data_IF_384301458573
#
_entry.id   IF_384301458573
#
_cell.length_a   1.000
_cell.length_b   1.000
_cell.length_c   1.000
_cell.angle_alpha   90.00
_cell.angle_beta   90.00
_cell.angle_gamma   90.00
#
_symmetry.space_group_name_H-M   'P 1'
#
loop_
_entity.id
_entity.type
_entity.pdbx_description
1 polymer ?
#
# COMPACT_ATOMS: atom_id res chain seq x y z
N UNK A 1 44.59 -56.64 55.46
CA UNK A 1 43.06 -57.54 55.43
C UNK A 1 41.97 -56.02 54.50
N UNK A 2 41.33 -57.29 53.92
CA UNK A 2 40.06 -57.94 54.28
C UNK A 2 39.06 -56.67 55.58
N UNK A 3 37.63 -56.95 55.41
CA UNK A 3 37.22 -56.94 54.39
C UNK A 3 35.63 -55.69 54.66
N UNK A 4 34.80 -55.18 53.72
CA UNK A 4 34.08 -55.65 52.60
C UNK A 4 32.92 -56.17 52.58
N UNK A 5 32.08 -54.99 51.40
CA UNK A 5 30.70 -55.25 51.40
C UNK A 5 29.72 -54.30 52.09
N UNK A 6 28.41 -53.98 52.31
CA UNK A 6 28.01 -53.53 50.98
C UNK A 6 25.95 -53.51 51.15
N UNK A 7 25.29 -52.25 50.46
CA UNK A 7 24.02 -51.73 50.52
C UNK A 7 22.85 -51.96 51.59
N UNK A 8 21.86 -51.07 51.87
CA UNK A 8 20.80 -50.58 51.07
C UNK A 8 19.80 -49.67 51.73
N UNK A 9 18.87 -48.89 51.09
CA UNK A 9 17.89 -48.55 50.27
C UNK A 9 17.67 -47.85 50.02
N UNK A 10 17.79 -45.79 49.61
CA UNK A 10 17.09 -45.10 48.60
C UNK A 10 15.41 -45.03 48.77
N UNK A 11 15.27 -43.97 48.65
CA UNK A 11 13.94 -43.08 48.86
C UNK A 11 13.88 -41.75 48.44
N UNK A 12 14.15 -41.30 47.01
CA UNK A 12 13.02 -40.45 46.66
C UNK A 12 11.71 -39.31 47.32
N UNK A 13 11.47 -38.78 46.92
CA UNK A 13 11.50 -37.85 45.35
C UNK A 13 10.53 -36.07 45.18
N UNK A 14 10.78 -35.09 45.05
CA UNK A 14 10.01 -34.21 44.57
C UNK A 14 10.91 -32.78 45.17
N UNK A 15 11.04 -31.57 45.21
CA UNK A 15 11.40 -30.89 43.79
C UNK A 15 11.34 -29.57 44.23
N UNK A 16 12.19 -28.51 43.29
CA UNK A 16 11.75 -27.12 43.07
C UNK A 16 12.42 -25.96 43.88
N UNK A 17 13.12 -25.07 43.31
CA UNK A 17 13.35 -23.83 43.48
C UNK A 17 14.00 -23.14 44.84
N UNK A 18 14.45 -21.91 44.73
CA UNK A 18 14.03 -20.97 43.92
C UNK A 18 15.12 -19.72 44.62
N UNK A 19 15.79 -18.44 43.35
CA UNK A 19 16.49 -17.79 44.14
C UNK A 19 18.56 -17.72 44.21
N UNK A 20 18.90 -17.48 43.49
CA UNK A 20 19.82 -16.43 42.89
C UNK A 20 20.51 -15.65 44.02
N UNK A 21 21.72 -15.30 43.66
CA UNK A 21 22.71 -14.13 44.24
C UNK A 21 23.08 -13.21 42.81
N UNK A 22 23.67 -11.96 43.46
CA UNK A 22 23.41 -10.66 42.06
C UNK A 22 24.74 -10.07 42.55
N UNK A 23 25.40 -9.80 41.69
CA UNK A 23 26.51 -8.83 41.38
C UNK A 23 27.41 -8.18 41.74
N UNK A 24 28.52 -7.04 41.26
CA UNK A 24 28.91 -6.62 39.87
C UNK A 24 30.10 -7.29 39.43
N UNK A 25 30.04 -6.70 38.24
CA UNK A 25 31.75 -6.12 37.66
C UNK A 25 31.34 -5.50 36.69
N UNK A 26 32.56 -4.14 36.09
CA UNK A 26 32.45 -3.35 35.32
C UNK A 26 32.80 -3.54 33.81
N UNK A 27 32.59 -2.37 33.16
CA UNK A 27 32.93 -1.70 31.49
C UNK A 27 34.14 -1.99 31.45
N UNK A 28 34.96 -2.28 30.72
CA UNK A 28 36.20 -2.43 29.58
C UNK A 28 35.58 -2.61 28.40
N UNK A 29 35.21 -1.19 27.42
CA UNK A 29 35.15 -1.80 26.08
C UNK A 29 36.25 -1.69 25.49
N UNK A 30 36.12 -2.71 23.86
CA UNK A 30 37.27 -2.54 23.36
C UNK A 30 36.65 -2.29 21.60
N UNK A 31 37.30 -1.55 21.16
CA UNK A 31 36.43 -0.25 19.70
C UNK A 31 37.04 -1.16 18.72
N UNK A 32 36.19 -1.74 18.03
CA UNK A 32 36.37 -2.57 16.57
C UNK A 32 35.14 -1.75 15.42
N UNK A 33 36.22 -1.07 15.20
CA UNK A 33 35.48 -0.12 14.14
C UNK A 33 35.57 -0.97 12.41
N UNK A 34 34.18 -1.55 12.15
CA UNK A 34 34.05 -2.08 10.87
C UNK A 34 32.38 -1.88 10.61
N UNK A 35 32.06 -1.26 10.44
CA UNK A 35 30.62 -0.63 9.76
C UNK A 35 29.73 -1.64 8.77
N UNK A 36 29.40 -2.64 8.77
CA UNK A 36 28.39 -3.25 8.10
C UNK A 36 26.68 -3.45 8.61
N UNK A 37 25.95 -2.65 7.90
CA UNK A 37 25.04 -2.88 8.28
C UNK A 37 24.39 -4.25 8.39
N UNK A 38 23.23 -4.19 9.58
CA UNK A 38 22.99 -5.56 9.46
C UNK A 38 21.45 -5.69 8.51
N UNK A 39 21.04 -6.68 8.13
CA UNK A 39 20.12 -6.59 7.54
C UNK A 39 18.58 -6.18 8.45
N UNK A 40 17.78 -5.82 7.54
CA UNK A 40 16.81 -5.27 8.80
C UNK A 40 16.06 -6.72 8.61
N UNK A 41 15.06 -6.82 10.00
CA UNK A 41 13.74 -7.88 9.79
C UNK A 41 13.12 -7.06 10.42
N UNK A 42 12.12 -6.93 9.08
CA UNK A 42 10.74 -6.29 9.01
C UNK A 42 9.90 -7.39 9.75
N UNK A 43 8.77 -7.27 10.58
CA UNK A 43 7.77 -7.63 12.02
C UNK A 43 6.41 -7.23 11.20
N UNK A 44 5.99 -7.79 10.41
CA UNK A 44 4.50 -7.67 10.00
C UNK A 44 3.72 -8.40 11.35
N UNK A 45 2.31 -7.35 11.32
CA UNK A 45 1.65 -8.12 12.34
C UNK A 45 0.54 -9.19 11.33
N UNK A 46 -0.38 -9.99 12.18
CA UNK A 46 -1.11 -11.37 11.75
C UNK A 46 -2.55 -10.67 12.12
N UNK A 47 -3.32 -10.70 10.93
CA UNK A 47 -5.16 -10.53 11.42
C UNK A 47 -5.20 -11.36 9.98
N UNK A 48 -6.17 -12.51 9.80
CA UNK A 48 -7.21 -12.74 9.16
C UNK A 48 -8.17 -12.26 8.43
N UNK A 49 -8.14 -12.03 7.32
CA UNK A 49 -9.71 -11.20 6.95
C UNK A 49 -9.94 -11.24 5.14
N UNK A 50 -10.82 -12.51 5.20
CA UNK A 50 -11.60 -12.95 4.32
C UNK A 50 -11.75 -11.48 2.97
N UNK A 51 -11.34 -10.60 2.05
CA UNK A 51 -11.09 -9.18 2.01
C UNK A 51 -12.90 -9.32 0.92
N UNK A 52 -13.48 -8.42 1.45
CA UNK A 52 -14.22 -8.09 0.60
C UNK A 52 -13.02 -6.82 -0.64
N UNK A 53 -13.27 -6.32 -1.40
CA UNK A 53 -12.68 -5.06 -2.42
C UNK A 53 -11.90 -4.49 -1.42
N UNK A 54 -10.64 -4.22 -1.33
CA UNK A 54 -10.15 -3.76 -0.56
C UNK A 54 -9.98 -2.07 -1.18
N UNK A 55 -10.77 -1.08 0.24
CA UNK A 55 -10.89 0.58 -0.44
C UNK A 55 -9.02 1.06 -0.30
N UNK A 56 -8.79 1.39 -0.90
CA UNK A 56 -7.39 1.95 -0.90
C UNK A 56 -7.64 3.32 -1.13
N UNK A 57 -7.47 4.20 -0.08
CA UNK A 57 -7.33 5.54 0.32
C UNK A 57 -6.05 6.04 -0.98
N UNK A 58 -6.30 7.19 -1.56
CA UNK A 58 -5.30 7.59 -2.50
C UNK A 58 -4.40 8.39 -1.87
N UNK A 59 -5.62 9.26 -0.80
CA UNK A 59 -5.12 10.24 0.21
C UNK A 59 -3.76 10.46 1.22
N UNK A 60 -2.32 10.25 1.23
CA UNK A 60 -1.53 9.93 2.10
C UNK A 60 -2.08 10.99 3.65
N UNK A 61 -1.26 10.34 4.55
CA UNK A 61 -1.55 10.83 6.10
C UNK A 61 -3.61 11.45 5.88
N UNK A 62 -4.21 10.38 5.86
CA UNK A 62 -5.82 11.48 5.72
C UNK A 62 -6.31 11.45 7.22
N UNK A 63 -5.86 11.05 8.32
CA UNK A 63 -6.35 11.45 9.79
C UNK A 63 -4.77 12.19 10.24
N UNK A 64 -4.23 13.37 9.67
CA UNK A 64 -3.69 14.46 9.81
C UNK A 64 -2.33 14.22 11.00
N UNK A 65 -2.08 12.95 11.49
CA UNK A 65 -1.17 12.47 12.60
C UNK A 65 0.16 12.38 12.28
N UNK A 66 0.72 12.80 10.88
CA UNK A 66 1.98 13.08 10.92
C UNK A 66 2.43 14.79 9.96
N UNK A 67 3.05 15.29 10.27
CA UNK A 67 3.32 16.64 9.62
C UNK A 67 4.96 16.64 8.91
N UNK A 68 5.54 17.48 8.17
CA UNK A 68 6.76 17.69 8.22
C UNK A 68 7.80 18.54 9.05
N UNK A 69 8.97 18.85 8.39
CA UNK A 69 9.28 19.77 9.62
C UNK A 69 8.92 21.44 9.63
N UNK A 70 7.98 21.70 8.51
CA UNK A 70 7.38 23.12 8.81
C UNK A 70 5.69 22.92 9.63
N UNK A 71 5.59 22.04 10.10
CA UNK A 71 4.18 21.61 10.29
C UNK A 71 3.45 21.64 9.50
N UNK A 72 3.37 20.60 8.41
CA UNK A 72 2.07 20.12 7.06
C UNK A 72 2.64 19.12 6.68
N UNK A 73 1.35 18.37 6.70
CA UNK A 73 1.48 17.11 5.94
C UNK A 73 2.48 17.40 4.69
N UNK A 74 3.11 16.29 3.98
CA UNK A 74 3.79 16.20 2.91
C UNK A 74 2.93 16.21 1.61
N UNK A 75 1.87 15.79 1.46
CA UNK A 75 0.91 15.42 0.37
C UNK A 75 -0.75 16.73 0.65
N UNK A 76 -0.26 17.48 1.64
CA UNK A 76 -1.13 18.76 1.52
C UNK A 76 -0.82 20.25 1.47
N UNK A 77 -1.26 20.55 0.56
CA UNK A 77 -1.00 22.58 0.34
C UNK A 77 -2.46 23.20 1.13
N UNK A 78 -1.61 23.96 1.31
CA UNK A 78 -2.89 25.71 1.94
C UNK A 78 -2.20 26.74 0.84
N UNK A 79 -3.64 28.04 1.03
CA UNK A 79 -3.54 28.94 0.68
C UNK A 79 -4.16 29.93 1.62
N UNK A 80 -3.92 31.29 1.40
CA UNK A 80 -5.26 31.83 2.35
C UNK A 80 -4.98 33.27 1.22
N UNK A 81 -6.22 34.84 1.29
CA UNK A 81 -5.79 35.99 0.96
C UNK A 81 -6.10 36.54 2.38
N UNK A 82 -5.33 37.41 3.12
CA UNK A 82 -5.58 38.49 4.23
C UNK A 82 -5.27 37.93 4.91
N UNK A 83 -5.99 37.62 6.46
CA UNK A 83 -5.46 37.10 7.68
C UNK A 83 -6.37 35.59 7.66
N UNK A 84 -5.52 34.78 6.79
CA UNK A 84 -6.05 33.60 6.97
C UNK A 84 -4.75 32.16 7.68
N UNK A 85 -5.13 31.24 8.65
CA UNK A 85 -4.42 30.96 9.25
C UNK A 85 -4.83 29.12 9.53
N UNK A 86 -3.77 28.37 9.69
CA UNK A 86 -3.93 26.60 9.27
C UNK A 86 -2.98 25.89 10.55
N UNK A 87 -3.47 24.97 10.79
CA UNK A 87 -2.92 24.66 11.82
C UNK A 87 -3.07 22.65 11.67
N UNK A 88 -2.25 21.81 11.28
CA UNK A 88 -2.69 20.63 11.00
C UNK A 88 -1.65 19.72 12.02
N UNK A 89 -2.04 20.48 13.35
CA UNK A 89 -0.89 19.40 14.86
C UNK A 89 -2.45 19.81 15.50
N UNK A 90 -3.34 19.99 15.20
CA UNK A 90 -4.65 20.84 15.85
C UNK A 90 -5.56 19.73 16.44
N UNK A 91 -4.94 19.47 18.27
CA UNK A 91 -5.49 18.43 19.04
C UNK A 91 -7.17 18.92 19.37
N UNK A 92 -7.57 20.24 19.30
CA UNK A 92 -9.01 20.47 19.33
C UNK A 92 -9.41 20.54 18.07
N UNK A 93 -9.07 19.94 16.31
CA UNK A 93 -9.38 19.79 15.93
C UNK A 93 -9.83 18.14 15.25
N UNK A 94 -9.15 17.66 15.87
CA UNK A 94 -9.48 16.02 15.80
C UNK A 94 -10.76 15.78 15.92
N UNK A 95 -11.45 14.53 14.90
CA UNK A 95 -11.96 13.82 15.16
C UNK A 95 -12.22 12.62 15.63
N UNK A 96 -10.95 12.14 15.12
CA UNK A 96 -10.48 10.99 15.07
C UNK A 96 -9.32 11.19 16.13
N UNK A 97 -8.03 9.80 16.40
CA UNK A 97 -6.47 9.99 16.71
C UNK A 97 -5.94 11.31 17.32
N UNK A 98 -5.31 12.06 17.16
CA UNK A 98 -4.31 12.90 17.90
C UNK A 98 -4.69 14.63 17.66
N UNK A 99 -4.87 14.66 16.13
CA UNK A 99 -4.64 15.93 14.96
C UNK A 99 -5.32 15.58 14.66
N UNK A 100 -6.08 17.23 13.94
CA UNK A 100 -6.89 17.38 12.81
C UNK A 100 -6.25 18.50 12.03
N UNK A 101 -7.03 18.52 10.84
CA UNK A 101 -6.43 20.05 9.95
C UNK A 101 -7.55 21.27 10.67
N UNK A 102 -6.82 22.50 11.00
CA UNK A 102 -7.87 23.55 11.45
C UNK A 102 -7.26 24.60 10.33
N UNK A 103 -8.29 25.29 9.79
CA UNK A 103 -8.42 26.48 8.90
C UNK A 103 -9.14 27.72 9.45
N UNK A 104 -8.72 28.75 10.36
CA UNK A 104 -9.61 29.95 10.28
C UNK A 104 -9.44 30.90 9.32
N UNK A 105 -10.66 31.70 8.62
CA UNK A 105 -10.57 32.62 8.19
C UNK A 105 -10.94 33.84 8.82
N UNK A 106 -10.01 34.97 8.52
CA UNK A 106 -11.10 36.29 8.75
C UNK A 106 -11.04 37.30 8.03
N UNK A 107 -12.15 38.10 7.38
CA UNK A 107 -12.04 39.09 6.58
C UNK A 107 -11.33 40.45 6.87
N UNK A 108 -11.89 41.73 6.29
CA UNK A 108 -11.36 42.63 6.65
C UNK A 108 -12.68 43.72 6.63
N UNK A 109 -12.59 44.86 7.34
CA UNK A 109 -13.74 46.03 7.28
C UNK A 109 -13.96 45.94 5.15
N UNK A 110 -13.17 46.15 4.79
CA UNK A 110 -13.31 46.34 3.17
C UNK A 110 -12.94 45.32 2.22
N UNK A 111 -12.37 44.11 2.58
CA UNK A 111 -11.99 43.46 1.78
C UNK A 111 -12.77 41.62 1.66
N UNK A 112 -13.92 40.96 1.20
CA UNK A 112 -13.58 39.66 1.73
C UNK A 112 -12.49 38.39 1.27
N UNK A 113 -12.20 37.34 1.91
CA UNK A 113 -10.79 36.84 1.95
C UNK A 113 -11.70 35.24 2.06
N UNK A 114 -10.67 34.53 1.37
CA UNK A 114 -10.94 33.10 0.78
C UNK A 114 -9.49 32.04 1.93
N UNK A 115 -9.52 31.27 2.37
CA UNK A 115 -8.81 30.28 2.89
C UNK A 115 -9.22 29.06 2.37
N UNK A 116 -8.28 27.80 2.16
CA UNK A 116 -8.21 26.81 1.44
C UNK A 116 -6.82 26.28 2.25
N UNK A 117 -7.53 24.25 2.46
CA UNK A 117 -6.69 23.13 2.40
C UNK A 117 -7.21 22.73 1.25
N UNK A 118 -5.93 21.75 0.83
CA UNK A 118 -6.09 20.89 -0.75
C UNK A 118 -5.12 19.73 -0.31
N UNK A 119 -5.92 18.35 -0.73
CA UNK A 119 -4.61 17.49 -0.87
C UNK A 119 -4.42 17.30 -2.13
N UNK A 120 -3.57 16.55 -2.75
CA UNK A 120 -2.66 16.97 -4.03
C UNK A 120 -2.99 15.74 -4.41
N UNK A 121 -4.18 15.03 -4.80
CA UNK A 121 -4.18 13.47 -5.25
C UNK A 121 -3.61 12.81 -6.68
N UNK A 122 -2.65 11.75 -6.48
CA UNK A 122 -2.11 11.25 -7.51
C UNK A 122 -2.81 10.76 -8.59
N UNK A 123 -3.91 11.07 -9.12
CA UNK A 123 -4.45 10.62 -10.54
C UNK A 123 -4.67 9.27 -9.99
N UNK A 124 -6.08 9.54 -9.02
CA UNK A 124 -6.91 8.12 -8.75
C UNK A 124 -7.93 8.53 -9.75
N UNK A 125 -7.78 6.95 -10.23
CA UNK A 125 -8.84 6.60 -11.26
C UNK A 125 -10.13 6.84 -11.01
N UNK A 126 -10.95 7.39 -11.89
CA UNK A 126 -12.77 7.49 -11.68
C UNK A 126 -13.30 6.73 -12.35
N UNK A 127 -13.18 5.14 -11.71
CA UNK A 127 -13.78 4.00 -11.95
C UNK A 127 -15.12 3.59 -11.42
N UNK A 128 -15.95 2.73 -11.58
CA UNK A 128 -17.44 2.36 -11.13
C UNK A 128 -17.36 2.85 -9.54
N UNK A 129 -16.72 2.58 -8.71
CA UNK A 129 -17.03 3.17 -7.21
C UNK A 129 -15.35 4.07 -6.83
N UNK A 130 -16.24 5.34 -6.81
CA UNK A 130 -15.10 6.03 -6.41
C UNK A 130 -15.28 7.32 -5.66
N UNK A 131 -15.36 6.57 -4.28
CA UNK A 131 -16.34 7.09 -2.89
C UNK A 131 -14.79 8.30 -2.03
N UNK A 132 -15.53 9.70 -2.00
CA UNK A 132 -15.05 10.54 -1.17
C UNK A 132 -15.56 10.57 -0.07
N UNK A 133 -15.05 10.63 1.06
CA UNK A 133 -15.52 10.82 2.62
C UNK A 133 -14.43 11.93 3.39
N UNK A 134 -14.86 12.29 4.30
CA UNK A 134 -13.95 13.33 5.54
C UNK A 134 -15.03 13.53 6.67
N UNK A 135 -14.54 13.98 7.84
CA UNK A 135 -14.95 14.84 8.63
C UNK A 135 -14.94 16.27 8.74
N UNK A 136 -16.08 17.25 8.95
CA UNK A 136 -15.71 18.31 9.39
C UNK A 136 -16.72 18.84 10.36
N UNK A 137 -16.30 20.38 10.82
CA UNK A 137 -16.87 21.35 11.70
C UNK A 137 -16.57 22.79 11.50
N UNK A 138 -17.53 22.97 12.09
CA UNK A 138 -17.51 24.97 11.93
C UNK A 138 -17.23 25.01 13.39
N UNK A 139 -16.48 25.08 13.93
CA UNK A 139 -15.87 25.60 15.30
C UNK A 139 -16.53 27.07 15.93
N UNK A 140 -16.51 27.60 14.34
CA UNK A 140 -16.30 29.44 15.20
C UNK A 140 -17.46 29.57 13.51
N UNK A 141 -18.17 30.78 14.14
CA UNK A 141 -18.97 31.07 12.52
C UNK A 141 -19.37 31.95 13.06
N UNK A 142 -19.34 33.25 11.79
CA UNK A 142 -20.75 34.29 11.88
C UNK A 142 -22.04 34.17 12.05
N UNK A 143 -22.88 34.49 12.95
CA UNK A 143 -24.22 33.87 12.91
C UNK A 143 -25.07 34.81 12.27
N UNK A 144 -24.61 36.13 11.77
CA UNK A 144 -25.08 36.79 11.04
C UNK A 144 -24.41 37.19 9.71
N UNK A 145 -24.60 36.94 8.53
CA UNK A 145 -23.79 37.41 7.09
C UNK A 145 -24.65 37.52 5.74
N UNK A 146 -23.71 37.31 4.65
CA UNK A 146 -23.94 37.66 3.65
C UNK A 146 -23.26 36.96 2.96
N UNK A 147 -23.61 36.42 1.91
CA UNK A 147 -22.90 35.60 0.87
C UNK A 147 -21.52 34.74 1.84
N UNK A 148 -21.48 34.33 2.99
CA UNK A 148 -20.72 33.57 3.22
C UNK A 148 -20.79 31.80 2.92
N UNK A 149 -19.81 30.96 2.93
CA UNK A 149 -19.72 29.97 2.61
C UNK A 149 -18.72 28.80 2.45
N UNK A 150 -18.66 27.55 3.02
CA UNK A 150 -18.00 26.57 2.90
C UNK A 150 -17.75 25.30 2.12
N UNK A 151 -17.14 25.02 1.57
CA UNK A 151 -17.29 23.92 0.31
C UNK A 151 -16.05 23.06 0.80
N UNK A 152 -16.34 21.63 0.46
CA UNK A 152 -15.21 20.79 -0.80
C UNK A 152 -15.72 20.86 -1.85
N UNK A 153 -14.03 20.67 -2.61
CA UNK A 153 -14.91 20.12 -3.91
C UNK A 153 -13.06 19.07 -4.44
N UNK A 154 -13.93 18.21 -5.46
CA UNK A 154 -12.76 17.46 -6.00
C UNK A 154 -12.79 18.23 -7.45
N UNK A 155 -11.58 18.05 -8.35
CA UNK A 155 -11.17 18.33 -9.58
C UNK A 155 -11.13 16.76 -10.30
N UNK A 156 -11.53 16.72 -11.30
CA UNK A 156 -10.90 15.82 -12.45
C UNK A 156 -10.72 16.58 -13.49
N UNK A 157 -9.41 16.08 -14.02
CA UNK A 157 -8.84 15.84 -15.71
C UNK A 157 -9.29 14.77 -16.03
N UNK A 158 -8.45 15.36 -17.76
CA UNK A 158 -8.38 13.58 -18.37
C UNK A 158 -7.09 14.43 -19.34
N UNK A 159 -7.00 13.00 -20.30
CA UNK A 159 -5.78 13.02 -20.96
C UNK A 159 -5.63 14.14 -22.38
N UNK A 160 -6.88 15.34 -22.02
CA UNK A 160 -7.15 16.16 -23.34
C UNK A 160 -7.14 17.64 -22.44
N UNK A 161 -6.97 17.49 -21.18
CA UNK A 161 -6.85 18.39 -20.19
C UNK A 161 -7.77 18.98 -19.77
N UNK A 162 -8.54 18.52 -19.77
CA UNK A 162 -10.16 18.64 -19.88
C UNK A 162 -10.81 19.03 -18.30
N UNK A 163 -10.65 19.74 -17.62
CA UNK A 163 -10.87 20.07 -16.49
C UNK A 163 -12.70 20.32 -16.20
N UNK A 164 -12.79 19.89 -14.87
CA UNK A 164 -14.32 19.58 -14.49
C UNK A 164 -14.52 19.34 -12.71
N UNK A 165 -14.95 20.23 -12.19
CA UNK A 165 -14.87 20.95 -10.89
C UNK A 165 -16.44 20.11 -9.78
N UNK A 166 -16.26 19.10 -8.98
CA UNK A 166 -17.39 19.00 -8.14
C UNK A 166 -17.59 19.63 -6.88
N UNK A 167 -18.30 20.17 -6.46
CA UNK A 167 -18.43 21.20 -5.50
C UNK A 167 -19.06 20.90 -4.90
N UNK A 168 -19.15 20.05 -3.36
CA UNK A 168 -19.79 19.91 -2.05
C UNK A 168 -20.27 21.37 -1.72
N UNK A 169 -21.21 21.47 -1.45
CA UNK A 169 -21.45 22.74 -0.59
C UNK A 169 -21.63 22.64 0.82
N UNK A 170 -21.14 22.38 1.83
CA UNK A 170 -21.21 21.90 2.93
C UNK A 170 -21.95 23.15 4.14
N UNK A 171 -21.48 24.31 3.79
CA UNK A 171 -22.38 25.37 4.44
C UNK A 171 -22.44 26.17 3.86
N UNK A 172 -23.77 26.80 3.54
CA UNK A 172 -23.59 28.07 3.09
C UNK A 172 -24.79 29.21 4.09
N UNK A 173 -24.71 30.68 3.69
CA UNK A 173 -26.23 31.57 3.92
C UNK A 173 -27.14 31.25 3.12
N UNK A 174 -28.23 31.79 3.70
CA UNK A 174 -29.57 31.85 2.59
C UNK A 174 -29.44 32.70 1.41
N UNK A 175 -28.79 33.71 1.10
CA UNK A 175 -28.02 34.80 0.39
C UNK A 175 -27.86 33.67 -0.99
N UNK A 176 -26.43 32.75 -0.43
CA UNK A 176 -25.48 32.36 -1.34
C UNK A 176 -26.01 31.83 -2.31
N UNK A 177 -26.21 32.03 -3.46
CA UNK A 177 -26.55 30.76 -4.98
C UNK A 177 -25.61 30.45 -5.91
N UNK A 178 -25.44 29.32 -6.17
CA UNK A 178 -24.25 28.28 -7.36
C UNK A 178 -25.56 27.82 -8.54
N UNK A 179 -24.23 27.91 -9.51
CA UNK A 179 -25.16 27.97 -11.16
C UNK A 179 -24.06 26.93 -11.77
N UNK A 180 -24.50 25.68 -12.46
CA UNK A 180 -23.85 24.72 -12.82
C UNK A 180 -23.24 25.24 -13.98
N UNK A 181 -21.86 24.61 -14.74
CA UNK A 181 -21.45 25.08 -15.86
C UNK A 181 -20.90 24.00 -16.33
N UNK A 182 -20.18 23.89 -17.56
CA UNK A 182 -19.62 22.62 -18.19
C UNK A 182 -18.30 22.64 -17.70
N UNK A 183 -18.04 23.00 -16.64
CA UNK A 183 -16.47 22.88 -15.75
C UNK A 183 -16.88 22.86 -14.24
N UNK A 184 -18.03 23.37 -14.07
CA UNK A 184 -18.35 23.21 -12.46
C UNK A 184 -19.81 22.80 -12.55
N UNK A 185 -20.09 21.61 -11.44
CA UNK A 185 -21.16 21.32 -10.90
C UNK A 185 -21.27 21.38 -9.27
N UNK A 186 -22.49 21.97 -8.59
CA UNK A 186 -22.61 22.16 -7.28
C UNK A 186 -24.05 21.27 -6.66
N UNK A 187 -23.88 20.59 -5.44
CA UNK A 187 -23.89 19.82 -4.74
C UNK A 187 -24.31 20.57 -3.51
N UNK A 188 -25.46 20.96 -3.28
CA UNK A 188 -26.01 21.69 -2.00
C UNK A 188 -25.98 20.40 -0.96
N UNK A 189 -25.63 20.31 0.33
CA UNK A 189 -25.87 19.74 1.14
C UNK A 189 -26.23 20.70 2.56
N UNK A 190 -25.73 21.81 3.02
CA UNK A 190 -25.70 22.85 4.02
C UNK A 190 -26.13 22.27 5.09
N UNK A 191 -25.01 21.36 5.63
CA UNK A 191 -25.67 21.28 7.19
C UNK A 191 -25.57 22.41 8.15
N UNK A 192 -25.80 22.07 9.49
CA UNK A 192 -25.62 22.91 10.57
C UNK A 192 -24.24 23.40 11.38
N UNK A 193 -24.19 24.45 11.58
CA UNK A 193 -22.76 25.03 12.28
C UNK A 193 -22.46 24.35 13.87
N UNK A 194 -20.99 23.88 14.36
CA UNK A 194 -20.76 23.62 15.92
C UNK A 194 -20.72 22.39 16.51
N UNK A 195 -20.78 21.10 15.31
CA UNK A 195 -21.20 20.37 15.43
C UNK A 195 -20.11 18.90 14.41
N UNK A 196 -19.61 18.48 15.00
CA UNK A 196 -19.13 17.71 13.82
C UNK A 196 -19.98 16.86 12.68
N UNK A 197 -19.40 16.70 11.52
CA UNK A 197 -20.31 16.22 10.55
C UNK A 197 -19.38 15.82 9.55
N UNK A 198 -19.73 14.29 9.30
CA UNK A 198 -19.19 13.00 8.36
C UNK A 198 -20.17 13.89 7.00
N UNK A 199 -19.07 13.62 6.29
CA UNK A 199 -19.21 13.94 5.09
C UNK A 199 -18.98 12.45 3.79
N UNK A 200 -19.73 11.70 2.94
CA UNK A 200 -19.29 10.91 1.87
C UNK A 200 -20.65 10.81 0.79
N UNK A 201 -19.60 10.87 -0.23
CA UNK A 201 -20.28 10.47 -1.88
C UNK A 201 -19.75 9.98 -2.61
N UNK A 202 -20.08 9.17 -3.46
CA UNK A 202 -19.43 8.78 -4.55
C UNK A 202 -19.63 9.53 -6.18
N UNK A 203 -18.28 9.62 -6.18
CA UNK A 203 -17.62 11.20 -6.89
C UNK A 203 -17.80 10.67 -8.69
N UNK A 204 -17.61 9.52 -8.87
CA UNK A 204 -18.28 8.58 -10.53
C UNK A 204 -19.69 8.89 -10.48
N UNK A 205 -20.49 8.58 -9.54
CA UNK A 205 -22.31 8.61 -9.79
C UNK A 205 -22.44 10.09 -9.73
N UNK A 206 -21.86 11.24 -8.94
CA UNK A 206 -21.72 12.52 -8.82
C UNK A 206 -21.78 13.00 -10.34
N UNK A 207 -20.03 12.45 -10.90
CA UNK A 207 -19.55 13.00 -12.35
C UNK A 207 -20.40 12.59 -13.31
N UNK A 208 -21.29 11.65 -13.48
CA UNK A 208 -22.26 10.54 -14.28
C UNK A 208 -23.04 11.42 -14.23
N UNK A 209 -23.84 12.24 -13.23
CA UNK A 209 -24.85 13.17 -12.74
C UNK A 209 -24.68 14.61 -13.96
N UNK A 210 -23.87 14.87 -14.14
CA UNK A 210 -23.55 16.01 -14.54
C UNK A 210 -24.04 16.00 -16.71
N UNK A 211 -24.35 14.87 -17.18
CA UNK A 211 -24.24 14.39 -18.01
C UNK A 211 -23.20 14.50 -19.11
N UNK A 212 -21.96 14.71 -18.38
CA UNK A 212 -20.24 13.83 -19.65
C UNK A 212 -20.63 12.48 -19.23
N UNK A 213 -20.52 12.15 -20.41
CA UNK A 213 -19.75 10.92 -20.49
C UNK A 213 -18.23 10.59 -19.68
N UNK A 214 -18.18 9.63 -19.09
CA UNK A 214 -16.98 9.27 -18.28
C UNK A 214 -15.97 8.58 -19.15
N UNK A 215 -14.84 8.84 -19.23
CA UNK A 215 -13.53 8.71 -20.44
C UNK A 215 -12.73 7.85 -19.71
N UNK A 216 -11.92 6.65 -20.16
CA UNK A 216 -11.25 5.87 -19.44
C UNK A 216 -9.65 6.66 -19.11
N UNK A 217 -9.62 8.11 -19.66
CA UNK A 217 -8.12 8.92 -19.59
C UNK A 217 -8.98 10.03 -17.59
N UNK A 218 -9.96 10.26 -17.35
CA UNK A 218 -10.33 10.77 -16.49
C UNK A 218 -10.10 10.16 -14.80
N UNK A 219 -9.38 10.92 -14.45
CA UNK A 219 -8.99 10.94 -12.73
C UNK A 219 -9.19 12.21 -12.29
N UNK A 220 -9.55 11.72 -10.79
CA UNK A 220 -8.90 12.69 -9.46
C UNK A 220 -7.57 13.56 -9.57
N UNK A 221 -7.42 14.99 -9.57
CA UNK A 221 -6.15 15.35 -9.50
C UNK A 221 -5.79 15.96 -8.08
N UNK A 222 -6.87 16.42 -7.62
CA UNK A 222 -6.92 17.09 -5.92
C UNK A 222 -8.51 17.39 -5.37
N UNK A 223 -8.32 17.18 -4.03
CA UNK A 223 -9.14 17.60 -3.17
C UNK A 223 -9.26 18.82 -2.47
N UNK A 224 -10.03 19.26 -2.35
CA UNK A 224 -10.05 20.90 -1.62
C UNK A 224 -11.30 21.25 -0.52
N UNK A 225 -10.58 21.57 0.68
CA UNK A 225 -11.72 22.76 1.57
C UNK A 225 -11.72 23.90 1.47
N UNK A 226 -12.52 24.65 1.19
CA UNK A 226 -12.16 25.74 1.02
C UNK A 226 -13.69 26.77 1.87
N UNK A 227 -12.66 27.80 2.40
CA UNK A 227 -13.91 28.84 3.18
C UNK A 227 -13.99 29.80 2.83
N UNK A 228 -14.88 30.36 2.48
CA UNK A 228 -15.28 32.23 2.16
C UNK A 228 -16.09 33.06 2.78
N UNK A 229 -14.94 34.23 3.17
CA UNK A 229 -15.74 34.86 4.28
C UNK A 229 -15.91 36.34 3.39
N UNK A 230 -16.76 36.99 3.44
CA UNK A 230 -17.76 38.46 2.98
C UNK A 230 -16.48 39.40 3.47
N UNK A 231 -16.53 41.00 2.95
CA UNK A 231 -16.25 42.12 3.55
C UNK A 231 -17.13 42.36 4.84
N UNK A 232 -16.00 43.01 6.00
CA UNK A 232 -17.05 42.94 7.34
C UNK A 232 -16.87 42.48 8.40
N UNK A 233 -16.01 41.16 8.58
CA UNK A 233 -15.74 39.88 9.34
C UNK A 233 -14.65 39.75 9.70
N UNK A 234 -13.89 40.49 10.55
CA UNK A 234 -12.82 40.80 11.40
C UNK A 234 -12.60 39.78 12.18
N UNK A 235 -13.52 39.27 12.80
CA UNK A 235 -13.49 37.82 14.02
C UNK A 235 -13.23 36.73 13.21
N UNK A 236 -12.18 35.63 13.07
CA UNK A 236 -11.89 34.82 12.74
C UNK A 236 -13.17 33.40 12.60
N UNK A 237 -13.51 32.92 11.45
CA UNK A 237 -14.49 31.73 11.71
C UNK A 237 -13.49 30.22 11.26
N UNK A 238 -13.86 29.81 12.13
CA UNK A 238 -12.96 28.47 12.21
C UNK A 238 -13.65 26.75 11.54
N UNK A 239 -13.35 26.60 10.59
CA UNK A 239 -13.42 25.32 9.95
C UNK A 239 -12.15 24.35 10.37
N UNK A 240 -12.77 23.10 10.65
CA UNK A 240 -11.77 21.99 10.79
C UNK A 240 -12.47 20.91 10.26
N UNK A 241 -11.39 19.85 9.72
CA UNK A 241 -11.20 18.58 8.85
C UNK A 241 -10.46 17.73 9.58
N UNK A 242 -11.11 16.27 9.41
CA UNK A 242 -10.55 14.93 9.55
C UNK A 242 -10.64 13.63 8.82
N UNK A 243 -9.89 12.91 8.93
CA UNK A 243 -10.60 11.42 8.39
C UNK A 243 -10.65 11.60 6.94
N UNK A 244 -9.91 12.53 6.13
CA UNK A 244 -10.23 12.41 4.73
C UNK A 244 -9.59 11.22 3.91
N UNK A 245 -9.87 10.77 2.84
CA UNK A 245 -10.79 9.63 2.21
C UNK A 245 -11.25 9.82 0.92
N UNK A 246 -10.27 9.64 0.16
CA UNK A 246 -10.72 9.70 -1.70
C UNK A 246 -9.94 8.15 -1.97
N UNK A 247 -11.14 6.92 -2.22
CA UNK A 247 -11.12 5.77 -1.72
C UNK A 247 -12.16 5.28 -3.36
N UNK A 248 -11.36 4.15 -3.53
CA UNK A 248 -11.57 3.59 -4.77
C UNK A 248 -11.50 1.59 -4.49
N UNK A 249 -12.24 0.71 -4.82
CA UNK A 249 -11.77 -1.13 -4.83
C UNK A 249 -10.48 -1.31 -5.45
N UNK A 250 -9.41 -1.72 -4.88
CA UNK A 250 -8.27 -2.39 -5.15
C UNK A 250 -8.35 -3.31 -6.06
N UNK A 251 -7.65 -2.52 -7.47
CA UNK A 251 -7.58 -4.05 -8.68
C UNK A 251 -6.59 -5.24 -8.14
N UNK A 252 -7.00 -6.32 -8.27
CA UNK A 252 -5.96 -7.27 -8.48
C UNK A 252 -5.70 -7.79 -9.93
N UNK A 253 -4.19 -7.69 -9.83
CA UNK A 253 -3.65 -7.91 -11.39
C UNK A 253 -3.58 -9.32 -11.35
N UNK A 254 -3.32 -10.27 -10.57
CA UNK A 254 -3.54 -11.75 -11.04
C UNK A 254 -4.42 -12.35 -10.84
N UNK A 255 -4.44 -13.26 -12.23
CA UNK A 255 -4.99 -14.04 -12.39
C UNK A 255 -5.28 -15.09 -11.68
N UNK A 256 -6.06 -15.99 -11.28
CA UNK A 256 -5.98 -17.29 -10.86
C UNK A 256 -5.12 -17.41 -9.64
N UNK A 257 -5.10 -16.52 -8.85
CA UNK A 257 -3.79 -16.03 -7.73
C UNK A 257 -4.61 -17.49 -6.39
N UNK A 258 -5.65 -17.49 -6.32
CA UNK A 258 -6.64 -19.08 -5.26
C UNK A 258 -6.04 -20.27 -5.68
N UNK A 259 -5.98 -20.39 -7.15
CA UNK A 259 -5.55 -21.30 -7.35
C UNK A 259 -6.57 -22.56 -7.38
N UNK A 260 -7.98 -22.13 -7.02
CA UNK A 260 -8.91 -23.00 -6.95
C UNK A 260 -9.49 -23.39 -8.27
N UNK A 261 -8.61 -23.32 -9.18
CA UNK A 261 -9.14 -24.05 -10.86
C UNK A 261 -9.10 -25.53 -10.68
N UNK A 262 -8.90 -26.45 -11.19
CA UNK A 262 -8.62 -27.90 -11.52
C UNK A 262 -6.70 -27.90 -12.14
N UNK A 263 -6.84 -26.91 -12.66
CA UNK A 263 -5.47 -26.58 -13.87
C UNK A 263 -5.00 -25.19 -13.21
N UNK A 264 -4.01 -24.66 -13.16
CA UNK A 264 -3.87 -23.06 -12.64
C UNK A 264 -3.75 -22.92 -14.62
N UNK A 265 -3.78 -21.11 -14.41
CA UNK A 265 -3.68 -20.47 -15.28
C UNK A 265 -2.57 -20.00 -16.16
N UNK A 266 -1.61 -19.87 -14.84
CA UNK A 266 -0.02 -19.85 -14.80
C UNK A 266 0.63 -20.36 -15.97
N UNK A 267 1.43 -19.79 -16.55
CA UNK A 267 2.59 -20.53 -18.09
C UNK A 267 3.66 -21.16 -16.77
N UNK A 268 3.44 -22.85 -16.86
CA UNK A 268 4.14 -23.67 -16.04
C UNK A 268 4.83 -23.97 -17.05
N UNK A 269 6.33 -24.03 -16.53
CA UNK A 269 8.20 -24.82 -17.14
C UNK A 269 8.18 -25.81 -16.31
N UNK A 270 9.24 -26.80 -16.86
CA UNK A 270 9.44 -27.50 -15.70
C UNK A 270 10.61 -28.67 -16.51
N UNK A 271 11.81 -28.67 -15.72
CA UNK A 271 13.31 -29.70 -16.43
C UNK A 271 13.28 -30.88 -15.30
N UNK A 272 14.04 -31.95 -16.63
CA UNK A 272 14.05 -33.17 -15.79
C UNK A 272 13.01 -33.55 -14.49
N UNK A 273 12.49 -34.25 -13.76
CA UNK A 273 11.59 -34.62 -12.85
C UNK A 273 10.76 -33.15 -12.08
N UNK A 274 10.50 -32.27 -12.61
CA UNK A 274 9.84 -31.01 -12.45
C UNK A 274 8.72 -31.20 -12.57
N UNK A 275 7.54 -30.91 -11.76
CA UNK A 275 6.38 -30.63 -12.13
C UNK A 275 5.28 -29.16 -11.28
N UNK A 276 4.75 -28.92 -11.84
CA UNK A 276 3.45 -27.64 -11.47
C UNK A 276 2.41 -28.17 -11.64
N UNK A 277 1.49 -28.28 -10.84
CA UNK A 277 0.08 -28.41 -10.90
C UNK A 277 -0.66 -27.72 -9.67
N UNK A 278 -2.16 -28.11 -9.23
CA UNK A 278 -2.24 -28.02 -8.13
C UNK A 278 -1.83 -28.81 -6.60
N UNK A 279 -2.57 -28.60 -5.82
CA UNK A 279 -2.90 -29.58 -4.75
C UNK A 279 -4.07 -29.48 -3.45
N UNK A 280 -4.29 -30.23 -3.09
CA UNK A 280 -5.56 -30.13 -1.95
C UNK A 280 -5.12 -29.91 -0.30
N UNK A 281 -3.46 -29.46 -0.35
CA UNK A 281 -3.27 -28.49 0.76
C UNK A 281 -3.37 -27.24 0.98
N UNK A 282 -4.09 -26.18 1.23
CA UNK A 282 -4.16 -24.96 1.12
C UNK A 282 -4.09 -24.09 2.45
N UNK A 283 -4.42 -22.35 2.65
CA UNK A 283 -5.02 -21.65 3.25
C UNK A 283 -6.24 -21.61 3.01
N UNK A 284 -6.32 -21.13 1.56
CA UNK A 284 -7.92 -20.26 0.96
C UNK A 284 -8.49 -21.84 0.22
N UNK A 285 -9.64 -21.83 0.19
CA UNK A 285 -10.34 -22.37 -0.59
C UNK A 285 -9.89 -24.08 -0.27
N UNK A 286 -9.97 -24.55 -0.85
CA UNK A 286 -9.92 -26.55 -0.97
C UNK A 286 -8.44 -26.15 -2.00
N UNK A 287 -7.48 -25.30 -2.29
CA UNK A 287 -6.66 -25.65 -3.60
C UNK A 287 -5.67 -24.51 -3.35
N UNK A 288 -4.10 -25.58 -3.28
CA UNK A 288 -3.15 -24.43 -3.87
C UNK A 288 -2.27 -24.54 -4.82
N UNK A 289 -1.13 -23.48 -5.16
CA UNK A 289 -0.61 -23.96 -6.45
C UNK A 289 0.65 -25.14 -5.68
N UNK A 290 1.17 -25.84 -6.79
CA UNK A 290 2.33 -27.01 -6.03
C UNK A 290 2.91 -26.91 -7.28
N UNK A 291 5.12 -26.58 -6.61
CA UNK A 291 6.09 -26.58 -7.59
C UNK A 291 6.41 -27.74 -6.69
N UNK A 292 7.08 -29.08 -7.52
CA UNK A 292 7.46 -30.02 -7.04
C UNK A 292 8.50 -30.38 -8.05
N UNK A 293 9.64 -30.48 -7.43
CA UNK A 293 11.33 -31.11 -8.23
C UNK A 293 11.80 -32.15 -7.09
N UNK A 294 12.27 -32.74 -8.14
CA UNK A 294 13.10 -34.04 -7.73
C UNK A 294 14.79 -34.20 -8.51
N UNK A 295 15.66 -34.89 -8.02
CA UNK A 295 16.87 -34.94 -8.64
C UNK A 295 16.82 -36.75 -8.99
N UNK A 296 15.85 -36.94 -10.07
CA UNK A 296 16.69 -38.55 -10.16
C UNK A 296 17.19 -39.11 -11.24
N UNK A 297 18.37 -38.14 -11.01
CA UNK A 297 19.76 -38.52 -12.37
C UNK A 297 20.48 -38.17 -11.62
N UNK A 298 22.00 -38.44 -11.87
CA UNK A 298 22.84 -38.05 -11.12
C UNK A 298 24.01 -36.85 -11.51
N UNK A 299 23.59 -36.66 -13.21
CA UNK A 299 23.96 -35.74 -14.13
C UNK A 299 22.58 -35.03 -14.04
N UNK A 300 22.86 -34.06 -13.71
CA UNK A 300 21.96 -32.55 -13.98
C UNK A 300 21.42 -32.05 -12.37
N UNK A 301 20.69 -30.75 -13.09
CA UNK A 301 19.33 -29.80 -12.18
C UNK A 301 18.05 -30.48 -12.29
N UNK A 302 17.31 -30.52 -11.37
CA UNK A 302 15.74 -30.24 -11.71
C UNK A 302 14.96 -28.89 -11.05
N UNK A 303 14.55 -28.65 -11.72
CA UNK A 303 13.51 -27.31 -11.77
C UNK A 303 12.19 -27.06 -12.35
N UNK A 304 11.38 -26.07 -11.89
CA UNK A 304 10.26 -26.23 -11.99
C UNK A 304 9.64 -24.76 -11.82
N UNK A 305 8.65 -23.94 -12.67
CA UNK A 305 8.20 -22.58 -12.00
C UNK A 305 7.21 -22.62 -12.95
N UNK A 306 6.35 -21.40 -12.21
CA UNK A 306 4.57 -20.87 -12.74
C UNK A 306 5.02 -19.38 -13.26
N UNK A 307 4.78 -19.17 -14.38
CA UNK A 307 4.93 -17.54 -14.62
C UNK A 307 3.64 -16.80 -14.96
N UNK A 308 3.22 -15.88 -14.13
CA UNK A 308 2.46 -15.19 -14.77
C UNK A 308 3.42 -14.00 -15.73
N UNK A 309 2.59 -13.45 -16.87
CA UNK A 309 3.07 -12.32 -17.59
C UNK A 309 2.02 -11.19 -18.02
N UNK A 310 1.99 -9.85 -17.27
CA UNK A 310 1.56 -8.75 -17.44
C UNK A 310 2.21 -8.05 -18.83
N UNK A 311 2.18 -8.98 -19.89
CA UNK A 311 3.35 -8.65 -21.18
C UNK A 311 3.21 -7.12 -22.17
N UNK A 312 2.14 -6.25 -21.41
CA UNK A 312 1.92 -5.08 -21.82
C UNK A 312 1.38 -4.10 -20.98
N UNK A 313 1.04 -4.32 -19.34
CA UNK A 313 -0.53 -3.88 -18.71
C UNK A 313 0.01 -3.90 -17.22
N UNK A 314 1.21 -4.51 -16.42
CA UNK A 314 1.49 -4.80 -15.56
C UNK A 314 1.64 -3.30 -14.42
N UNK A 315 1.11 -3.77 -13.04
CA UNK A 315 1.10 -2.42 -11.84
C UNK A 315 2.42 -1.59 -12.36
N UNK A 316 2.45 -0.14 -12.17
CA UNK A 316 3.27 0.89 -12.10
C UNK A 316 3.49 1.37 -10.54
N UNK A 317 5.21 1.16 -10.30
CA UNK A 317 5.82 1.36 -8.53
C UNK A 317 6.11 2.22 -8.52
N UNK A 318 5.06 3.31 -8.07
CA UNK A 318 5.60 4.98 -7.83
C UNK A 318 5.49 5.55 -6.61
N UNK A 319 4.66 5.19 -6.18
CA UNK A 319 4.63 6.19 -4.73
C UNK A 319 4.39 4.84 -3.61
N UNK A 320 4.13 5.46 -2.15
CA UNK A 320 3.75 4.29 -0.56
C UNK A 320 2.31 3.95 -1.29
N UNK A 321 2.13 2.42 -0.58
CA UNK A 321 0.77 2.08 -0.45
C UNK A 321 0.46 1.94 -1.94
N UNK A 322 0.74 1.78 -2.79
CA UNK A 322 0.41 1.91 -4.36
C UNK A 322 0.39 0.22 -5.70
N UNK A 323 1.29 -0.37 -5.26
CA UNK A 323 1.47 -1.69 -5.32
C UNK A 323 1.84 -3.04 -4.13
N UNK A 324 0.54 -3.65 -3.11
CA UNK A 324 1.05 -4.22 -2.30
C UNK A 324 1.55 -5.92 -3.15
N UNK A 325 2.66 -6.35 -2.67
CA UNK A 325 2.50 -7.94 -2.52
C UNK A 325 2.20 -8.87 -1.98
N UNK A 326 1.35 -9.81 -1.78
CA UNK A 326 0.77 -11.07 -1.28
C UNK A 326 0.61 -12.53 -1.11
N UNK A 327 1.38 -13.08 -0.50
CA UNK A 327 0.59 -14.41 -0.82
C UNK A 327 1.24 -15.38 0.31
N UNK A 328 1.02 -16.43 0.49
CA UNK A 328 1.20 -17.44 1.76
C UNK A 328 1.76 -18.47 0.71
N UNK A 329 2.97 -18.94 1.42
CA UNK A 329 4.04 -20.02 1.02
C UNK A 329 4.33 -21.19 2.20
N UNK A 330 4.47 -22.47 1.32
CA UNK A 330 4.90 -23.34 2.33
C UNK A 330 5.91 -24.47 1.41
N UNK A 331 7.15 -24.55 1.69
CA UNK A 331 8.20 -25.68 1.34
C UNK A 331 8.26 -26.71 2.05
N UNK A 332 8.24 -27.73 1.26
CA UNK A 332 8.57 -28.81 1.84
C UNK A 332 9.78 -29.54 1.62
N UNK A 333 10.96 -30.32 2.03
CA UNK A 333 11.87 -30.67 1.54
C UNK A 333 12.09 -32.40 1.60
N UNK A 334 12.53 -32.79 0.78
CA UNK A 334 12.76 -34.50 0.93
C UNK A 334 13.80 -35.22 1.72
N UNK A 335 14.23 -36.09 2.45
CA UNK A 335 15.13 -36.19 3.74
C UNK A 335 16.18 -36.82 3.21
N UNK A 336 16.54 -36.64 2.32
CA UNK A 336 18.44 -36.26 1.61
C UNK A 336 18.31 -35.11 1.04
N UNK A 337 18.99 -33.90 1.91
CA UNK A 337 18.98 -33.17 2.19
C UNK A 337 20.10 -32.60 1.72
N UNK A 338 20.70 -31.52 0.91
CA UNK A 338 22.08 -31.18 0.84
C UNK A 338 21.73 -29.24 0.48
N UNK A 339 23.19 -28.70 0.85
CA UNK A 339 23.03 -27.32 0.61
C UNK A 339 22.52 -26.69 -0.86
N UNK A 340 21.68 -27.21 -1.13
CA UNK A 340 21.06 -27.05 -2.46
C UNK A 340 19.55 -26.81 -3.09
N UNK A 341 18.90 -26.92 -2.17
CA UNK A 341 17.66 -26.26 -2.58
C UNK A 341 17.17 -25.29 -2.68
N UNK A 342 16.41 -24.60 -3.32
CA UNK A 342 15.50 -23.44 -3.65
C UNK A 342 14.64 -22.84 -4.01
N UNK A 343 13.86 -22.31 -3.49
CA UNK A 343 12.18 -21.84 -3.73
C UNK A 343 12.19 -20.12 -3.13
N UNK A 344 11.87 -19.38 -4.53
CA UNK A 344 11.80 -18.21 -4.54
C UNK A 344 10.19 -17.62 -5.17
N UNK A 345 9.90 -16.54 -4.87
CA UNK A 345 8.62 -15.68 -5.57
C UNK A 345 9.88 -14.65 -6.48
N UNK A 346 9.76 -14.28 -7.60
CA UNK A 346 10.58 -13.40 -8.05
C UNK A 346 9.85 -12.45 -8.99
N UNK A 347 9.94 -11.25 -8.98
CA UNK A 347 9.62 -10.06 -10.06
C UNK A 347 10.58 -9.22 -11.08
N UNK A 348 10.37 -9.99 -12.76
CA UNK A 348 10.65 -8.85 -13.14
C UNK A 348 10.22 -7.79 -13.65
N UNK A 349 10.65 -6.79 -13.25
CA UNK A 349 10.36 -5.31 -13.24
C UNK A 349 11.25 -4.56 -14.85
N UNK A 350 10.04 -3.32 -15.17
CA UNK A 350 11.13 -3.09 -16.63
C UNK A 350 10.90 -1.56 -16.27
N UNK A 351 11.42 0.03 -16.79
CA UNK A 351 10.66 0.65 -17.60
C UNK A 351 11.52 1.30 -18.97
N UNK A 352 11.28 1.95 -19.54
CA UNK A 352 12.07 2.11 -21.35
C UNK A 352 13.24 2.44 -20.93
N UNK A 353 14.34 2.05 -20.10
CA UNK A 353 15.58 2.83 -19.98
C UNK A 353 16.55 1.51 -18.80
N UNK A 354 15.67 0.41 -18.47
CA UNK A 354 16.01 -0.17 -17.07
C UNK A 354 15.06 -1.39 -16.96
N UNK A 355 15.78 -2.44 -17.06
CA UNK A 355 15.01 -4.18 -15.93
C UNK A 355 16.02 -4.05 -14.91
N UNK A 356 15.26 -4.98 -13.76
CA UNK A 356 15.58 -4.72 -12.66
C UNK A 356 14.56 -6.24 -11.84
N UNK A 357 15.67 -7.45 -11.55
CA UNK A 357 14.73 -8.13 -10.53
C UNK A 357 14.49 -8.55 -9.59
N UNK A 358 13.56 -8.12 -8.93
CA UNK A 358 13.44 -8.71 -7.53
C UNK A 358 13.18 -10.23 -7.24
N UNK A 359 14.02 -10.75 -6.26
CA UNK A 359 13.69 -12.02 -5.62
C UNK A 359 13.68 -12.27 -4.26
N UNK A 360 12.15 -12.52 -4.29
CA UNK A 360 11.78 -13.26 -2.49
C UNK A 360 11.73 -14.27 -2.14
N UNK A 361 13.72 -14.97 -1.38
CA UNK A 361 13.78 -16.18 -1.30
C UNK A 361 13.42 -17.02 -0.24
N UNK A 362 12.24 -17.84 -0.50
CA UNK A 362 12.15 -18.92 0.73
C UNK A 362 12.76 -19.53 1.26
N UNK A 363 13.40 -20.27 0.31
CA UNK A 363 14.28 -21.35 1.13
C UNK A 363 15.46 -21.26 -0.03
N UNK A 364 16.51 -21.07 0.20
CA UNK A 364 18.42 -21.19 -0.29
C UNK A 364 19.21 -21.75 1.11
N UNK A 365 20.50 -21.88 0.38
CA UNK A 365 21.83 -22.49 1.07
C UNK A 365 22.12 -20.81 1.25
N UNK A 366 22.07 -20.06 0.15
CA UNK A 366 22.86 -18.53 -0.06
C UNK A 366 22.11 -18.19 -0.94
N UNK A 367 22.03 -16.36 -0.51
CA UNK A 367 21.80 -15.18 -1.61
C UNK A 367 22.19 -15.01 -2.60
N UNK A 368 22.20 -14.59 -3.84
CA UNK A 368 23.16 -13.76 -4.47
C UNK A 368 23.08 -12.65 -3.77
N UNK A 369 24.27 -11.26 -4.31
CA UNK A 369 24.68 -10.52 -3.88
C UNK A 369 23.78 -9.07 -4.53
N UNK A 370 23.37 -8.04 -3.82
CA UNK A 370 22.30 -7.35 -4.35
C UNK A 370 23.62 -6.52 -5.62
N UNK A 371 22.81 -6.12 -6.88
CA UNK A 371 23.52 -5.14 -7.89
C UNK A 371 22.27 -4.15 -8.24
N UNK A 372 22.43 -3.08 -9.51
CA UNK A 372 21.43 -2.50 -9.69
C UNK A 372 20.74 -2.75 -10.62
N UNK A 373 20.84 -4.11 -11.14
CA UNK A 373 20.09 -4.69 -11.70
C UNK A 373 19.18 -6.09 -11.01
N UNK A 374 19.65 -6.09 -9.72
CA UNK A 374 18.89 -7.23 -8.79
C UNK A 374 19.01 -6.99 -7.60
N UNK A 375 17.61 -7.49 -6.81
CA UNK A 375 17.28 -7.16 -5.43
C UNK A 375 17.15 -8.54 -4.95
N UNK A 376 17.88 -9.07 -3.92
CA UNK A 376 17.67 -10.74 -3.13
C UNK A 376 17.05 -10.51 -1.91
N UNK A 377 16.60 -10.54 -1.28
CA UNK A 377 15.51 -10.75 -0.45
C UNK A 377 15.04 -11.50 0.68
N UNK A 378 15.84 -11.87 2.23
CA UNK A 378 15.17 -12.67 2.71
C UNK A 378 13.73 -13.05 3.59
N UNK A 379 12.69 -13.27 3.07
CA UNK A 379 11.06 -13.60 3.54
C UNK A 379 11.68 -13.80 5.22
N UNK A 380 10.48 -12.84 5.77
CA UNK A 380 10.20 -13.81 7.39
C UNK A 380 9.82 -15.12 7.04
N UNK A 381 10.51 -15.90 8.11
CA UNK A 381 10.72 -17.12 8.26
C UNK A 381 11.67 -17.76 7.23
N UNK A 382 12.09 -17.35 6.59
CA UNK A 382 13.31 -17.80 5.70
C UNK A 382 14.40 -19.17 5.91
N UNK A 383 14.42 -20.16 5.04
CA UNK A 383 14.31 -21.08 5.09
C UNK A 383 13.79 -22.49 6.28
N UNK A 384 12.10 -21.79 6.75
CA UNK A 384 11.42 -22.84 7.27
C UNK A 384 11.30 -23.88 6.56
N UNK A 385 10.55 -25.08 7.15
CA UNK A 385 9.69 -25.61 6.21
C UNK A 385 8.59 -26.77 6.98
N UNK A 386 7.54 -27.19 6.48
CA UNK A 386 7.00 -27.83 6.56
C UNK A 386 5.36 -27.57 7.00
N UNK A 387 5.57 -26.17 7.46
CA UNK A 387 4.28 -25.38 7.80
C UNK A 387 4.31 -24.10 6.84
N UNK A 388 3.01 -23.31 6.92
CA UNK A 388 2.34 -22.21 5.83
C UNK A 388 3.06 -21.18 6.40
N UNK A 389 3.51 -20.09 5.67
CA UNK A 389 4.40 -18.75 6.08
C UNK A 389 3.69 -17.60 5.49
N UNK A 390 3.33 -16.33 5.68
CA UNK A 390 2.52 -15.39 4.95
C UNK A 390 3.29 -14.20 4.70
N UNK A 391 3.49 -13.80 3.70
CA UNK A 391 4.02 -12.47 3.20
C UNK A 391 2.89 -11.77 2.51
N UNK A 392 3.27 -10.56 3.12
CA UNK A 392 2.60 -8.76 2.67
C UNK A 392 3.65 -8.20 2.60
N UNK A 393 3.89 -6.76 1.35
CA UNK A 393 4.80 -5.94 1.23
C UNK A 393 4.21 -5.40 0.29
N UNK A 394 4.78 -3.78 0.74
CA UNK A 394 4.69 -2.70 -0.02
C UNK A 394 6.23 -2.87 -1.36
N UNK A 395 5.99 -3.01 -2.61
CA UNK A 395 6.69 -3.08 -3.50
C UNK A 395 7.35 -1.47 -3.37
N UNK A 396 6.96 -0.21 -3.33
CA UNK A 396 7.47 1.13 -2.85
C UNK A 396 8.56 0.68 -2.30
N UNK A 397 8.18 0.55 -0.96
CA UNK A 397 9.65 0.37 0.18
C UNK A 397 10.81 -0.56 -0.44
N UNK A 398 10.24 -1.79 -0.51
CA UNK A 398 11.84 -2.21 -1.41
C UNK A 398 12.26 -1.75 -2.22
N UNK A 399 11.59 -1.05 -3.28
CA UNK A 399 12.30 -0.39 -4.48
C UNK A 399 13.55 0.78 -3.67
N UNK A 400 12.43 1.74 -2.84
CA UNK A 400 12.87 3.36 -2.17
C UNK A 400 14.43 2.90 -1.59
N UNK A 401 14.53 1.42 -1.06
CA UNK A 401 15.58 1.49 -0.17
C UNK A 401 16.95 1.33 -1.24
N UNK A 402 16.92 0.96 -2.37
CA UNK A 402 17.43 1.39 -3.34
C UNK A 402 17.91 1.63 -4.37
N UNK A 403 16.88 3.03 -4.44
CA UNK A 403 16.97 4.02 -4.95
C UNK A 403 16.46 3.95 -6.81
N UNK A 404 15.16 2.42 -6.45
CA UNK A 404 15.01 1.87 -7.79
C UNK A 404 13.71 2.54 -7.88
N UNK A 405 13.27 3.68 -8.52
CA UNK A 405 12.02 4.26 -8.89
C UNK A 405 11.64 4.50 -10.34
N UNK A 406 9.83 4.82 -10.53
CA UNK A 406 9.56 4.67 -11.84
C UNK A 406 9.80 3.45 -12.23
N UNK A 407 9.47 2.10 -11.76
CA UNK A 407 8.88 0.59 -12.57
C UNK A 407 7.78 0.03 -12.30
N UNK A 408 7.24 -1.01 -13.51
CA UNK A 408 6.62 -1.65 -13.53
C UNK A 408 6.92 -2.78 -13.75
N UNK A 409 5.83 -3.27 -12.94
CA UNK A 409 6.00 -5.20 -13.13
C UNK A 409 5.37 -5.68 -14.38
N UNK A 410 6.77 -6.44 -15.26
CA UNK A 410 6.88 -7.19 -16.16
C UNK A 410 6.03 -8.98 -15.97
N UNK A 411 6.88 -9.18 -15.08
CA UNK A 411 5.82 -10.66 -14.72
C UNK A 411 6.51 -11.20 -13.52
N UNK A 412 6.20 -12.05 -13.19
CA UNK A 412 6.00 -12.91 -11.33
C UNK A 412 6.36 -14.55 -11.86
N UNK A 413 7.27 -14.63 -11.06
CA UNK A 413 7.65 -16.09 -11.36
C UNK A 413 7.83 -16.82 -10.25
N UNK A 414 7.33 -17.92 -9.73
CA UNK A 414 7.21 -18.64 -9.27
C UNK A 414 8.18 -20.12 -9.08
N UNK A 415 9.24 -20.08 -8.83
CA UNK A 415 10.30 -21.10 -9.11
C UNK A 415 10.47 -21.97 -7.45
N UNK A 416 10.88 -23.56 -7.68
CA UNK A 416 11.21 -24.47 -7.17
C UNK A 416 12.29 -24.96 -8.14
N UNK A 417 13.57 -25.81 -7.72
CA UNK A 417 14.51 -25.76 -7.81
C UNK A 417 15.46 -27.00 -6.74
N UNK A 418 16.01 -28.01 -7.32
CA UNK A 418 16.51 -28.77 -6.73
C UNK A 418 18.04 -29.34 -7.06
N UNK A 419 19.04 -29.44 -6.61
CA UNK A 419 20.12 -29.91 -6.88
C UNK A 419 21.23 -31.22 -5.60
N UNK A 420 22.12 -31.01 -5.68
CA UNK A 420 22.26 -32.01 -4.30
C UNK A 420 22.50 -33.68 -4.95
N UNK A 421 22.71 -34.29 -3.38
CA UNK A 421 22.63 -35.74 -4.21
C UNK A 421 20.95 -36.14 -4.69
N UNK A 422 21.56 -37.50 -5.33
CA UNK A 422 20.44 -38.41 -5.62
C UNK A 422 19.07 -38.26 -5.04
N UNK A 423 17.82 -38.78 -5.42
CA UNK A 423 16.84 -38.20 -4.49
C UNK A 423 16.19 -37.26 -3.76
N UNK A 424 16.86 -35.98 -3.38
CA UNK A 424 16.82 -35.00 -2.76
C UNK A 424 15.58 -34.41 -3.62
N UNK A 425 14.43 -33.72 -2.77
CA UNK A 425 13.24 -33.22 -3.49
C UNK A 425 12.65 -31.93 -2.76
N UNK A 426 12.23 -31.08 -3.34
CA UNK A 426 11.63 -29.39 -3.46
C UNK A 426 10.12 -29.71 -3.63
N UNK A 427 9.41 -29.31 -2.97
CA UNK A 427 8.39 -29.12 -2.76
C UNK A 427 7.69 -27.45 -2.54
N UNK A 428 7.45 -26.15 -3.56
CA UNK A 428 6.61 -25.01 -2.94
C UNK A 428 5.57 -25.35 -3.35
N UNK A 429 4.04 -24.99 -2.21
CA UNK A 429 3.23 -24.80 -2.55
C UNK A 429 3.21 -23.06 -2.36
N UNK A 430 2.24 -22.20 -3.31
CA UNK A 430 1.81 -21.41 -2.99
C UNK A 430 0.45 -20.62 -2.97
N UNK A 431 -0.32 -19.78 -2.42
CA UNK A 431 -1.58 -19.77 -1.94
C UNK A 431 -2.13 -17.98 -1.95
N UNK A 432 -3.14 -17.95 -1.99
CA UNK A 432 -3.54 -16.76 -1.30
C UNK A 432 -3.03 -15.29 -2.34
N UNK A 433 -2.27 -15.84 -3.88
CA UNK A 433 -1.50 -14.83 -4.23
C UNK A 433 -2.29 -13.68 -4.50
N UNK A 434 -1.44 -12.46 -5.05
CA UNK A 434 -2.26 -11.16 -4.60
C UNK A 434 -1.20 -10.49 -5.32
N UNK A 435 -1.36 -9.23 -6.08
CA UNK A 435 -0.88 -8.04 -6.57
C UNK A 435 -2.01 -7.04 -6.39
N UNK A 436 -2.02 -6.40 -5.56
CA UNK A 436 -3.34 -5.30 -5.67
C UNK A 436 -2.58 -4.01 -5.90
N UNK A 437 -3.31 -3.23 -6.10
CA UNK A 437 -3.08 -1.90 -6.15
C UNK A 437 -4.24 -0.73 -5.60
N UNK A 438 -3.39 0.31 -5.09
CA UNK A 438 -4.49 1.65 -5.33
C UNK A 438 -4.34 2.06 -6.35
N UNK A 439 -5.68 2.87 -6.95
CA UNK A 439 -6.37 2.40 -8.14
C UNK A 439 -5.18 3.33 -9.07
N UNK A 440 -4.87 1.54 -9.90
CA UNK A 440 -4.33 2.00 -11.27
C UNK A 440 -5.16 1.49 -12.35
N UNK A 441 -5.89 2.66 -13.13
CA UNK A 441 -6.80 2.20 -14.15
C UNK A 441 -6.58 0.73 -14.79
N UNK A 442 -7.80 0.06 -14.83
CA UNK A 442 -7.99 -1.20 -15.53
C UNK A 442 -7.53 -0.97 -17.07
N UNK A 443 -6.83 -1.49 -17.26
CA UNK A 443 -5.94 -1.14 -18.97
C UNK A 443 -6.52 -1.91 -19.67
N UNK A 444 -7.80 -1.97 -20.14
CA UNK A 444 -8.92 -2.22 -20.92
C UNK A 444 -8.48 -2.52 -22.74
N UNK A 445 -9.06 -3.81 -23.19
CA UNK A 445 -8.56 -4.30 -24.27
C UNK A 445 -8.09 -3.12 -25.48
N UNK A 446 -8.95 -2.26 -25.66
CA UNK A 446 -8.38 -1.13 -26.78
C UNK A 446 -7.69 -0.29 -26.82
N UNK A 447 -6.78 0.06 -25.60
CA UNK A 447 -5.69 1.18 -25.28
C UNK A 447 -4.27 0.61 -25.80
N UNK A 448 -3.96 0.94 -27.02
CA UNK A 448 -2.87 0.61 -27.97
C UNK A 448 -1.63 1.02 -27.11
N UNK A 449 -1.54 0.34 -25.71
CA UNK A 449 -0.38 1.07 -25.12
C UNK A 449 1.23 1.46 -25.28
N UNK A 450 1.76 1.64 -26.71
CA UNK A 450 3.09 2.35 -26.82
C UNK A 450 3.56 2.88 -25.39
N UNK A 451 3.40 3.24 -24.68
CA UNK A 451 3.54 4.68 -23.62
C UNK A 451 5.12 4.90 -23.83
N UNK A 452 5.33 6.06 -24.36
CA UNK A 452 6.83 6.66 -24.76
C UNK A 452 6.35 7.41 -23.81
N UNK A 453 7.36 8.02 -22.75
CA UNK A 453 7.48 9.20 -21.76
C UNK A 453 6.13 10.58 -21.81
N UNK A 454 4.90 10.11 -22.90
CA UNK A 454 4.18 11.28 -23.43
C UNK A 454 2.59 10.76 -23.41
N UNK A 455 2.47 9.16 -22.98
CA UNK A 455 1.20 8.31 -23.21
C UNK A 455 0.17 8.20 -21.88
N UNK A 456 0.15 9.38 -20.78
CA UNK A 456 -1.11 9.99 -20.21
C UNK A 456 -0.77 8.98 -18.68
N UNK A 457 0.15 7.95 -18.24
CA UNK A 457 0.88 8.25 -17.45
C UNK A 457 2.04 8.85 -17.25
N UNK A 458 2.25 9.77 -18.18
CA UNK A 458 3.10 10.53 -18.64
C UNK A 458 3.24 11.85 -17.45
N UNK A 459 2.55 11.97 -16.94
CA UNK A 459 2.07 13.25 -15.74
C UNK A 459 3.47 13.84 -14.64
N UNK A 460 4.77 13.45 -14.99
CA UNK A 460 5.92 13.46 -14.78
C UNK A 460 6.38 14.89 -14.71
N UNK A 461 5.98 15.55 -13.80
CA UNK A 461 6.63 17.12 -13.88
C UNK A 461 8.13 17.29 -14.22
N UNK A 462 8.76 17.17 -15.53
CA UNK A 462 10.24 17.47 -15.35
C UNK A 462 10.12 19.23 -15.03
N UNK A 463 10.44 18.75 -13.23
CA UNK A 463 10.91 20.13 -13.07
C UNK A 463 12.34 20.78 -13.51
N UNK A 464 12.30 22.10 -13.66
CA UNK A 464 14.11 22.62 -14.24
C UNK A 464 14.21 23.24 -12.82
#
# INVERSE_FOLDING_TARGET
MKQGRHLLTLSMIVLLSILVLAVPEAVIGDVSANGKASPNTMNSPSTERTPGPLLLNTVQNPSFETVDGRGVPTDFSYYGSGDVRYNFSSASSASAGSYGAMLEVASTEALAETGYISADIDNAALEEILDFSFDWRLATWPADGDFAYVLAFVQTTNSSSSDMNLYYILWMQESTSFTNSTTHCYFIRNDTAGAWHSFSTNVTSDFLSTGLSLDPSRVVTMARFEAYMPAGYTDPAQLDIDEVSLSNTSHEYVPDGTFETAVTQWDGFSRCAGHVSTSELATEGDRSLNITTARTHDDGESFAHATEYFYYSGPPIYAPGKVILSFDWRVSRGTVHDEDNYAYVRLYLRNATRSVTVTFYLVAPSLSSNYSSSVSIRVKDFNSTDTWHHLSVDLYDVLAERELNNLTVYSIQLYCGTYGTLGSRTVLLVDSFSLLTAPARNPGFEAAWRTGPSDVGSGWNSGG
#
